data_IF_329051938400
#
_entry.id   IF_329051938400
#
_cell.length_a   1.000
_cell.length_b   1.000
_cell.length_c   1.000
_cell.angle_alpha   90.00
_cell.angle_beta   90.00
_cell.angle_gamma   90.00
#
_symmetry.space_group_name_H-M   'P 1'
#
loop_
_entity.id
_entity.type
_entity.pdbx_description
1 polymer ?
#
# COMPACT_ATOMS: atom_id res chain seq x y z
N UNK A 1 -11.59 3.88 -12.92
CA UNK A 1 -10.60 4.32 -12.81
C UNK A 1 -9.02 3.36 -12.65
N UNK A 2 -8.27 3.36 -13.38
CA UNK A 2 -7.63 2.37 -13.67
C UNK A 2 -5.69 2.80 -12.53
N UNK A 3 -5.94 1.41 -12.07
CA UNK A 3 -4.46 0.98 -11.10
C UNK A 3 -3.58 1.02 -11.73
N UNK A 4 -2.00 1.19 -11.78
CA UNK A 4 -1.07 0.66 -12.86
C UNK A 4 -0.33 0.55 -11.55
N UNK A 5 0.32 -1.02 -10.84
CA UNK A 5 1.20 -0.75 -10.12
C UNK A 5 2.71 -1.54 -10.66
N UNK A 6 3.79 -1.02 -10.11
CA UNK A 6 4.89 -1.69 -9.98
C UNK A 6 5.84 -1.52 -8.61
N UNK A 7 6.60 -2.82 -8.69
CA UNK A 7 7.80 -2.14 -7.42
C UNK A 7 9.11 -3.24 -7.88
N UNK A 8 9.82 -2.74 -6.71
CA UNK A 8 11.11 -3.82 -7.02
C UNK A 8 11.14 -4.74 -6.65
N UNK A 9 11.31 -6.22 -7.76
CA UNK A 9 11.35 -7.56 -7.31
C UNK A 9 12.51 -7.78 -6.17
N UNK A 10 13.26 -7.40 -6.14
CA UNK A 10 14.35 -7.50 -4.40
C UNK A 10 13.50 -6.59 -3.45
N UNK A 11 13.04 -5.51 -3.65
CA UNK A 11 12.30 -5.20 -2.48
C UNK A 11 11.15 -6.24 -2.17
N UNK A 12 10.55 -6.78 -2.85
CA UNK A 12 9.30 -7.45 -2.89
C UNK A 12 9.97 -9.19 -2.45
N UNK A 13 10.76 -9.60 -2.33
CA UNK A 13 11.34 -10.37 -1.83
C UNK A 13 11.77 -10.48 -0.55
N UNK A 14 12.40 -9.22 -0.22
CA UNK A 14 12.90 -8.72 1.10
C UNK A 14 11.77 -8.69 2.11
N UNK A 15 10.93 -8.01 1.59
CA UNK A 15 9.44 -7.55 2.02
C UNK A 15 8.33 -8.80 2.68
N UNK A 16 8.53 -9.75 1.43
CA UNK A 16 7.99 -11.22 1.76
C UNK A 16 8.72 -12.03 2.88
N UNK A 17 9.73 -11.84 2.91
CA UNK A 17 10.62 -12.88 4.04
C UNK A 17 10.22 -11.60 5.45
N UNK A 18 10.68 -10.46 5.46
CA UNK A 18 10.37 -10.09 6.85
C UNK A 18 8.91 -10.02 7.20
N UNK A 19 7.90 -9.89 6.30
CA UNK A 19 6.36 -9.45 7.11
C UNK A 19 5.35 -10.65 6.37
N UNK A 20 5.78 -11.88 5.46
CA UNK A 20 4.82 -12.31 5.00
C UNK A 20 4.01 -12.10 3.97
N UNK A 21 4.14 -10.56 3.45
CA UNK A 21 3.18 -10.13 2.71
C UNK A 21 3.89 -9.85 1.34
N UNK A 22 2.69 -10.75 0.25
CA UNK A 22 3.48 -10.33 -1.16
C UNK A 22 2.72 -9.02 -1.48
N UNK A 23 3.75 -8.22 -2.45
CA UNK A 23 2.71 -7.25 -2.91
C UNK A 23 1.63 -7.06 -4.04
N UNK A 24 1.74 -8.20 -4.96
CA UNK A 24 0.33 -8.58 -5.53
C UNK A 24 -0.64 -8.38 -4.27
N UNK A 25 -0.27 -9.03 -3.37
CA UNK A 25 -1.63 -9.17 -2.44
C UNK A 25 -2.18 -7.53 -1.85
N UNK A 26 -0.70 -6.75 -1.42
CA UNK A 26 -0.73 -5.35 -0.84
C UNK A 26 -1.69 -4.93 -2.46
N UNK A 27 -1.04 -4.89 -3.45
CA UNK A 27 -1.59 -3.72 -4.51
C UNK A 27 -3.34 -4.00 -3.78
N UNK A 28 -3.91 -5.22 -3.71
CA UNK A 28 -5.30 -5.36 -3.45
C UNK A 28 -5.88 -4.40 -2.48
N UNK A 29 -5.46 -3.72 -2.09
CA UNK A 29 -6.14 -3.00 -0.65
C UNK A 29 -6.86 -1.45 -1.19
N UNK A 30 -5.91 -1.55 -2.50
CA UNK A 30 -6.56 0.19 -3.20
C UNK A 30 -7.83 -0.12 -3.66
N UNK A 31 -8.33 -1.76 -3.97
CA UNK A 31 -9.72 -2.67 -4.29
C UNK A 31 -10.57 -2.32 -2.79
N UNK A 32 -10.36 -2.05 -1.89
CA UNK A 32 -11.24 -1.68 -0.59
C UNK A 32 -11.85 -0.43 -0.73
N UNK A 33 -13.09 -0.14 -0.65
CA UNK A 33 -13.76 1.28 -0.77
C UNK A 33 -13.86 1.63 0.64
N UNK A 34 -13.06 0.79 1.71
CA UNK A 34 -13.00 2.12 2.60
C UNK A 34 -11.55 2.03 3.11
N UNK A 35 -10.75 1.60 2.37
CA UNK A 35 -9.02 2.15 2.36
C UNK A 35 -9.40 3.65 2.77
N UNK A 36 -8.28 4.08 3.61
CA UNK A 36 -7.76 4.83 4.42
C UNK A 36 -5.90 5.01 3.78
N UNK A 37 -6.21 6.24 3.29
CA UNK A 37 -4.86 6.97 2.90
C UNK A 37 -4.55 8.26 3.43
N UNK A 38 -3.06 7.96 3.76
CA UNK A 38 -2.37 9.25 4.42
C UNK A 38 -1.03 9.36 3.76
N UNK A 39 -0.72 11.24 4.08
CA UNK A 39 0.52 11.34 3.82
C UNK A 39 1.60 10.83 4.45
N UNK A 40 2.60 10.06 4.11
CA UNK A 40 4.09 9.86 5.06
C UNK A 40 4.80 10.90 4.78
N UNK A 41 4.65 11.70 6.18
CA UNK A 41 5.41 12.78 6.08
C UNK A 41 7.09 12.46 6.46
N UNK A 42 7.66 11.31 7.19
CA UNK A 42 8.50 11.13 8.01
C UNK A 42 9.60 10.05 6.44
N UNK A 43 8.76 9.77 5.86
CA UNK A 43 9.52 9.19 4.89
C UNK A 43 9.06 9.94 3.01
N UNK A 44 8.88 10.89 3.28
CA UNK A 44 8.75 11.73 1.66
C UNK A 44 10.07 12.82 1.66
N UNK A 45 11.24 12.59 1.21
CA UNK A 45 12.03 13.37 0.59
C UNK A 45 11.94 13.64 -0.53
N UNK A 46 12.20 13.68 -1.56
CA UNK A 46 12.56 13.69 -2.70
C UNK A 46 11.34 13.49 -3.53
N UNK A 47 10.38 12.76 -3.25
CA UNK A 47 9.69 12.26 -3.35
C UNK A 47 7.90 11.98 -2.62
N UNK A 48 7.09 12.35 -2.84
CA UNK A 48 5.72 12.20 -1.91
C UNK A 48 5.60 10.39 -1.83
N UNK A 49 5.14 10.00 -0.21
CA UNK A 49 5.09 8.61 0.06
C UNK A 49 3.75 8.99 0.95
N UNK A 50 3.30 7.79 0.65
CA UNK A 50 1.80 7.98 1.38
C UNK A 50 1.77 6.33 1.73
N UNK A 51 0.73 6.27 2.60
CA UNK A 51 0.34 4.76 3.11
C UNK A 51 -0.62 4.70 2.83
N UNK A 52 -1.37 3.35 2.30
CA UNK A 52 -3.00 2.78 2.52
C UNK A 52 -3.10 1.69 3.12
N UNK A 53 -4.01 1.53 4.23
CA UNK A 53 -4.42 0.72 5.04
C UNK A 53 -5.79 0.04 4.61
N UNK A 54 -6.13 -0.82 4.23
CA UNK A 54 -7.28 -1.47 3.65
C UNK A 54 -6.91 -3.07 4.12
N UNK A 55 -8.26 -3.67 3.49
CA UNK A 55 -8.52 -5.26 3.45
C UNK A 55 -7.90 -5.49 2.17
N UNK A 56 -7.01 -6.68 2.34
CA UNK A 56 -6.50 -7.50 1.22
C UNK A 56 -7.49 -8.50 0.52
N UNK A 57 -7.82 -8.52 -0.77
CA UNK A 57 -7.85 -9.72 -1.33
C UNK A 57 -8.37 -11.09 -0.22
N UNK A 58 -7.42 -11.31 0.68
CA UNK A 58 -7.35 -13.19 1.70
C UNK A 58 -7.60 -11.97 2.75
N UNK A 59 -8.59 -11.00 2.76
CA UNK A 59 -8.81 -10.46 4.53
C UNK A 59 -8.33 -10.29 5.62
N UNK A 60 -6.98 -9.94 4.88
CA UNK A 60 -6.09 -9.13 5.73
C UNK A 60 -6.20 -7.76 5.87
N UNK A 61 -6.04 -7.08 7.24
CA UNK A 61 -5.58 -5.41 7.00
C UNK A 61 -4.16 -5.52 6.91
N UNK A 62 -4.22 -4.25 6.04
CA UNK A 62 -2.70 -4.53 5.91
C UNK A 62 -2.36 -2.64 5.38
N UNK A 63 -1.35 -2.16 5.66
CA UNK A 63 -0.80 -1.03 5.44
C UNK A 63 0.54 -1.36 3.73
N UNK A 64 0.22 -0.39 3.07
CA UNK A 64 0.94 -0.64 1.91
C UNK A 64 1.59 0.96 1.71
N UNK A 65 3.00 1.26 1.68
CA UNK A 65 3.53 2.32 1.47
C UNK A 65 4.29 2.55 0.16
N UNK A 66 4.06 3.80 -0.49
CA UNK A 66 3.95 3.52 -1.87
C UNK A 66 3.88 5.29 -2.48
N UNK A 67 4.42 5.15 -3.55
CA UNK A 67 3.98 6.79 -4.20
C UNK A 67 2.87 6.76 -5.06
N UNK A 68 2.59 7.61 -5.89
CA UNK A 68 1.08 8.48 -5.92
C UNK A 68 1.29 9.25 -7.25
N UNK A 69 1.08 8.62 -8.45
CA UNK A 69 1.00 9.96 -9.83
C UNK A 69 0.10 8.91 -11.03
N UNK A 70 -0.33 10.89 -11.01
CA UNK A 70 -1.40 10.42 -12.15
C UNK A 70 -1.03 10.28 -13.59
N UNK A 71 -1.52 9.56 -14.07
CA UNK A 71 -0.45 9.16 -15.70
C UNK A 71 -1.39 9.68 -16.45
N UNK A 72 -3.11 9.62 -16.01
CA UNK A 72 -3.48 10.54 -17.33
C UNK A 72 -5.43 10.79 -16.39
N UNK A 73 -6.06 11.26 -16.95
CA UNK A 73 -7.25 11.66 -16.71
C UNK A 73 -7.95 10.21 -15.74
N UNK A 74 -7.74 8.98 -16.21
CA UNK A 74 -8.56 7.63 -15.98
C UNK A 74 -7.40 6.25 -15.55
N UNK A 75 -5.91 6.81 -14.97
CA UNK A 75 -5.06 5.89 -15.19
C UNK A 75 -4.09 6.57 -13.61
N UNK A 76 -3.64 6.13 -12.76
CA UNK A 76 -2.50 6.01 -11.49
C UNK A 76 -1.55 5.28 -11.42
N UNK A 77 -0.52 5.61 -11.50
CA UNK A 77 0.75 4.79 -11.46
C UNK A 77 0.97 5.02 -9.56
N UNK A 78 1.02 3.22 -9.52
CA UNK A 78 1.43 3.54 -7.95
C UNK A 78 2.70 2.03 -7.53
N UNK A 79 3.57 2.83 -6.95
CA UNK A 79 4.66 2.48 -6.95
C UNK A 79 4.83 1.67 -5.41
N UNK A 80 4.70 0.46 -5.16
CA UNK A 80 4.81 0.12 -4.00
C UNK A 80 6.20 -0.55 -3.06
N UNK A 81 6.41 0.76 -2.21
CA UNK A 81 7.84 -0.11 -1.53
C UNK A 81 7.87 -1.17 -0.03
N UNK A 82 6.48 -1.24 0.52
CA UNK A 82 7.00 -2.40 1.56
C UNK A 82 5.06 -2.10 1.56
N UNK A 83 5.10 -3.65 2.46
CA UNK A 83 3.57 -3.85 3.09
C UNK A 83 3.46 -5.15 4.40
N UNK A 84 2.70 -4.31 5.17
CA UNK A 84 2.72 -5.19 6.38
C UNK A 84 1.57 -5.45 7.22
N UNK A 85 1.42 -5.82 7.87
CA UNK A 85 -0.36 -6.12 8.64
C UNK A 85 -0.21 -5.00 9.35
N UNK A 86 -1.77 -4.55 9.14
CA UNK A 86 -1.78 -3.50 10.48
C UNK A 86 -1.37 -3.96 12.45
N UNK A 87 -1.00 -2.97 13.00
CA UNK A 87 -0.89 -3.32 14.36
C UNK A 87 -2.27 -3.61 15.09
N UNK A 88 -2.64 -4.14 16.17
CA UNK A 88 -4.24 -3.67 16.43
C UNK A 88 -4.59 -2.08 16.79
N UNK A 89 -3.17 -0.87 17.62
CA UNK A 89 -3.72 0.36 17.27
C UNK A 89 -4.38 0.40 16.13
N UNK A 90 -3.42 0.49 15.19
CA UNK A 90 -3.64 0.82 13.68
C UNK A 90 -5.37 0.33 12.97
N UNK A 91 -5.71 -0.92 13.61
CA UNK A 91 -6.76 -1.22 13.20
C UNK A 91 -7.41 -0.14 13.45
N UNK A 92 -7.71 0.10 14.96
CA UNK A 92 -8.67 1.00 15.54
C UNK A 92 -9.10 2.51 14.20
N UNK A 93 -8.25 2.59 13.96
CA UNK A 93 -7.96 3.67 12.72
C UNK A 93 -9.08 3.17 11.70
N UNK A 94 -8.94 2.03 11.17
CA UNK A 94 -9.71 1.63 10.13
C UNK A 94 -11.45 1.24 10.76
N UNK A 95 -11.94 1.08 12.01
CA UNK A 95 -12.73 0.71 12.61
C UNK A 95 -13.18 -0.61 13.00
N UNK A 96 -12.24 -1.77 12.80
CA UNK A 96 -12.13 -3.11 13.35
C UNK A 96 -12.36 -3.37 14.70
#
# INVERSE_FOLDING_TARGET
MNYNFEWDPQKAQVNFKRHGILFGEAATVFNDPNALTIFDSDHSGSEDRWITMGISKKGRLLLACHTFKDESKDSVSIRLFSSRKATRKESTLYGE
#
